data_IF_474833831914
#
_entry.id   IF_474833831914
#
_cell.length_a   1.000
_cell.length_b   1.000
_cell.length_c   1.000
_cell.angle_alpha   90.00
_cell.angle_beta   90.00
_cell.angle_gamma   90.00
#
_symmetry.space_group_name_H-M   'P 1'
#
loop_
_entity.id
_entity.type
_entity.pdbx_description
1 polymer ?
#
# COMPACT_ATOMS: atom_id res chain seq x y z
N UNK A 1 -7.48 -4.62 5.18
CA UNK A 1 -7.48 -3.69 5.32
C UNK A 1 -8.29 -3.42 3.41
N UNK A 2 -8.32 -4.27 2.52
CA UNK A 2 -9.24 -4.24 1.03
C UNK A 2 -10.52 -4.13 1.47
N UNK A 3 -11.18 -4.53 2.28
CA UNK A 3 -12.42 -4.43 2.43
C UNK A 3 -12.97 -3.18 2.80
N UNK A 4 -12.07 -2.14 3.47
CA UNK A 4 -12.27 -0.71 4.19
C UNK A 4 -11.82 -0.10 2.88
N UNK A 5 -11.40 -0.15 1.94
CA UNK A 5 -10.22 0.77 0.91
C UNK A 5 -12.25 0.87 0.06
N UNK A 6 -13.08 -0.56 -0.20
CA UNK A 6 -13.99 -0.32 -1.01
C UNK A 6 -15.45 -0.06 -0.81
N UNK A 7 -15.17 0.19 0.42
CA UNK A 7 -16.40 0.70 1.30
C UNK A 7 -16.48 2.15 1.02
N UNK A 8 -18.00 2.86 0.89
CA UNK A 8 -18.03 4.69 0.72
C UNK A 8 -18.08 5.45 2.23
N UNK A 9 -17.61 4.34 2.83
CA UNK A 9 -17.07 4.92 4.14
C UNK A 9 -16.00 5.70 4.37
N UNK A 10 -15.09 4.92 3.76
CA UNK A 10 -13.46 5.29 4.00
C UNK A 10 -13.04 6.28 2.70
N UNK A 11 -12.31 7.84 2.90
CA UNK A 11 -12.09 7.77 1.06
C UNK A 11 -10.23 7.56 1.64
N UNK A 12 -10.00 7.47 0.40
CA UNK A 12 -8.35 6.87 0.25
C UNK A 12 -7.69 7.98 -0.45
N UNK A 13 -5.86 8.16 -0.04
CA UNK A 13 -5.39 9.99 -0.23
C UNK A 13 -4.21 8.88 -0.63
N UNK A 14 -3.75 9.67 -1.63
CA UNK A 14 -2.05 9.21 -2.33
C UNK A 14 -1.53 10.09 -2.10
N UNK A 15 -0.43 10.23 -0.67
CA UNK A 15 0.23 11.04 -0.39
C UNK A 15 1.56 11.45 -1.29
N UNK A 16 1.07 11.99 -2.02
CA UNK A 16 2.91 12.50 -2.86
C UNK A 16 4.09 12.94 -2.42
N UNK A 17 4.18 13.60 -1.25
CA UNK A 17 5.54 13.97 -0.55
C UNK A 17 6.25 12.33 0.11
N UNK A 18 5.07 11.48 0.51
CA UNK A 18 5.56 10.93 1.69
C UNK A 18 5.57 9.25 0.57
N UNK A 19 4.96 9.51 -0.89
CA UNK A 19 4.99 8.29 -1.88
C UNK A 19 4.28 7.23 -1.21
N UNK A 20 3.45 7.30 0.10
CA UNK A 20 2.30 6.21 0.39
C UNK A 20 0.93 6.77 0.35
N UNK A 21 0.27 5.71 1.20
CA UNK A 21 -1.28 6.31 1.02
C UNK A 21 -1.53 5.82 2.60
N UNK A 22 -3.03 6.30 2.36
CA UNK A 22 -3.91 6.03 3.73
C UNK A 22 -4.92 5.79 3.18
N UNK A 23 -5.97 5.42 4.21
CA UNK A 23 -7.75 5.44 4.27
C UNK A 23 -7.70 6.39 5.75
N UNK A 24 -8.96 7.03 5.67
CA UNK A 24 -9.57 7.47 6.41
C UNK A 24 -11.01 7.85 6.10
N UNK A 25 -11.68 7.56 7.38
CA UNK A 25 -13.53 7.36 7.97
C UNK A 25 -13.87 7.64 9.44
N UNK A 26 -14.76 8.33 9.49
CA UNK A 26 -15.08 8.52 11.02
C UNK A 26 -14.01 9.25 11.68
N UNK A 27 -13.55 8.21 12.64
CA UNK A 27 -12.60 8.55 14.33
C UNK A 27 -11.64 7.58 13.49
N UNK A 28 -11.89 7.00 12.03
CA UNK A 28 -10.42 5.96 12.03
C UNK A 28 -9.20 7.19 10.86
N UNK A 29 -8.09 6.29 10.99
CA UNK A 29 -7.40 6.79 10.01
C UNK A 29 -6.03 5.33 9.98
N UNK A 30 -5.89 4.74 8.80
CA UNK A 30 -5.10 3.65 8.68
C UNK A 30 -4.13 4.40 7.64
N UNK A 31 -2.67 4.08 7.96
CA UNK A 31 -1.96 3.95 7.00
C UNK A 31 -1.49 2.54 5.92
N UNK A 32 -1.33 2.44 4.66
CA UNK A 32 -1.56 1.15 3.93
C UNK A 32 -0.69 1.40 2.65
N UNK A 33 -0.20 0.24 1.90
CA UNK A 33 0.62 -0.26 0.78
C UNK A 33 -0.08 -0.69 -0.07
N UNK A 34 -0.59 -0.14 -1.70
CA UNK A 34 -0.82 -0.80 -2.16
C UNK A 34 -0.19 -0.55 -3.69
N UNK A 35 -0.59 -1.40 -4.77
CA UNK A 35 0.09 -1.31 -5.88
C UNK A 35 0.78 -0.12 -6.35
N UNK A 36 0.27 0.81 -6.24
CA UNK A 36 1.41 1.84 -6.51
C UNK A 36 2.29 2.51 -5.61
N UNK A 37 2.39 2.39 -4.21
CA UNK A 37 3.10 3.08 -3.62
C UNK A 37 3.82 2.00 -3.19
N UNK A 38 3.55 0.33 -3.21
CA UNK A 38 4.99 -0.59 -3.65
C UNK A 38 5.61 -0.17 -4.90
N UNK A 39 5.14 -0.38 -6.01
CA UNK A 39 6.04 0.30 -7.61
C UNK A 39 6.78 1.25 -6.80
N UNK A 40 6.53 2.32 -6.79
CA UNK A 40 7.14 3.50 -6.21
C UNK A 40 8.35 3.59 -5.70
N UNK A 41 8.44 2.38 -4.20
CA UNK A 41 9.32 2.15 -3.67
C UNK A 41 9.82 1.00 -4.16
N UNK A 42 9.75 0.01 -4.97
CA UNK A 42 10.26 -0.92 -5.46
C UNK A 42 11.46 0.19 -6.75
N UNK A 43 10.92 0.67 -7.52
CA UNK A 43 11.21 1.92 -8.59
C UNK A 43 12.41 2.44 -7.69
N UNK A 44 12.22 3.07 -6.36
CA UNK A 44 13.18 3.85 -5.66
C UNK A 44 14.33 2.75 -5.23
N UNK A 45 14.08 1.82 -4.57
CA UNK A 45 15.75 0.51 -4.81
C UNK A 45 15.95 0.23 -5.86
N UNK A 46 15.53 -0.08 -7.01
CA UNK A 46 16.16 -0.27 -8.41
C UNK A 46 17.02 1.09 -8.91
N UNK A 47 16.68 2.16 -8.83
CA UNK A 47 17.45 3.74 -9.57
C UNK A 47 18.39 3.79 -8.06
N UNK A 48 18.48 3.49 -6.92
CA UNK A 48 19.57 3.46 -5.82
C UNK A 48 20.42 2.68 -5.56
N UNK A 49 20.23 1.37 -6.95
CA UNK A 49 21.41 0.17 -6.98
C UNK A 49 20.91 -0.51 -5.29
N UNK A 50 19.81 -0.49 -4.97
CA UNK A 50 19.68 -1.53 -3.46
C UNK A 50 20.04 -2.33 -4.04
N UNK A 51 20.03 -3.23 -2.89
CA UNK A 51 20.07 -4.83 -3.32
C UNK A 51 18.64 -5.63 -3.09
N UNK A 52 17.23 -4.48 -2.53
CA UNK A 52 16.19 -5.17 -2.96
C UNK A 52 15.73 -4.76 -1.50
N UNK A 53 14.29 -5.39 -1.99
CA UNK A 53 12.90 -4.66 -0.23
C UNK A 53 12.55 -6.17 0.12
N UNK A 54 12.78 -6.33 1.64
CA UNK A 54 11.91 -6.94 2.22
C UNK A 54 10.92 -6.41 2.75
N UNK A 55 9.79 -8.03 2.63
CA UNK A 55 8.15 -7.66 2.75
C UNK A 55 8.24 -8.56 3.89
N UNK A 56 7.65 -7.57 5.31
CA UNK A 56 6.66 -8.72 6.17
C UNK A 56 5.40 -8.39 6.44
N UNK A 57 4.50 -8.94 6.30
CA UNK A 57 4.68 -10.48 5.80
C UNK A 57 3.48 -10.96 4.73
N UNK A 58 3.80 -11.96 3.83
CA UNK A 58 3.48 -12.40 2.82
C UNK A 58 1.80 -12.58 3.48
N UNK A 59 1.76 -13.30 4.88
CA UNK A 59 0.42 -13.56 5.18
C UNK A 59 -0.66 -12.17 5.26
N UNK A 60 -0.02 -11.19 5.25
CA UNK A 60 -1.21 -9.90 5.42
C UNK A 60 -0.87 -9.46 3.87
N UNK A 61 -0.92 -9.64 2.87
CA UNK A 61 -1.39 -9.99 1.42
C UNK A 61 -2.87 -10.56 1.36
N UNK A 62 -2.83 -10.01 0.30
CA UNK A 62 -4.41 -10.27 -0.31
C UNK A 62 -4.40 -11.94 -1.35
N UNK A 63 -3.41 -12.44 -0.73
CA UNK A 63 -3.08 -14.03 -0.99
C UNK A 63 -4.34 -14.64 -1.71
N UNK A 64 -5.67 -14.56 -1.29
CA UNK A 64 -6.54 -15.16 -1.98
C UNK A 64 -6.84 -15.19 -3.40
N UNK A 65 -6.42 -13.47 -3.44
CA UNK A 65 -6.41 -12.92 -4.98
C UNK A 65 -4.73 -13.16 -5.76
N UNK A 66 -4.46 -14.30 -5.88
CA UNK A 66 -3.20 -14.63 -6.34
C UNK A 66 -3.43 -15.14 -7.67
N UNK A 67 -3.30 -14.13 -8.45
CA UNK A 67 -2.64 -14.22 -10.25
C UNK A 67 -4.10 -14.83 -11.25
N UNK A 68 -4.84 -14.14 -11.53
CA UNK A 68 -5.06 -13.78 -12.95
C UNK A 68 -6.42 -12.86 -12.85
#
# INVERSE_FOLDING_TARGET
VCNLTNSPDFTYVFDRKAASAYIYGGKQWLGLEDPVTMFSKASYAKSHSLAGIMIFSLAADDYEVILM
#
